data_IF_542235665427
#
_entry.id   IF_542235665427
#
_cell.length_a   1.000
_cell.length_b   1.000
_cell.length_c   1.000
_cell.angle_alpha   90.00
_cell.angle_beta   90.00
_cell.angle_gamma   90.00
#
_symmetry.space_group_name_H-M   'P 1'
#
loop_
_entity.id
_entity.type
_entity.pdbx_description
1 polymer ?
#
# COMPACT_ATOMS: atom_id res chain seq x y z
N UNK A 1 -16.21 1.86 10.23
CA UNK A 1 -14.80 0.73 9.87
C UNK A 1 -13.85 1.00 9.06
N UNK A 2 -12.57 1.80 8.86
CA UNK A 2 -12.08 1.88 7.91
C UNK A 2 -11.61 0.40 7.04
N UNK A 3 -12.35 0.32 6.27
CA UNK A 3 -11.84 -1.17 5.19
C UNK A 3 -10.73 -1.05 4.92
N UNK A 4 -9.52 -1.83 5.25
CA UNK A 4 -8.43 -2.34 5.00
C UNK A 4 -8.02 -2.15 3.53
N UNK A 5 -7.53 -1.54 3.13
CA UNK A 5 -7.20 -1.19 1.44
C UNK A 5 -5.83 -1.09 0.93
N UNK A 6 -4.89 -0.97 1.60
CA UNK A 6 -3.44 -1.01 1.31
C UNK A 6 -2.64 -2.31 2.43
N UNK A 7 -2.45 -3.15 1.59
CA UNK A 7 -1.61 -4.61 2.20
C UNK A 7 -0.01 -4.46 2.37
N UNK A 8 0.53 -5.13 3.38
CA UNK A 8 1.91 -4.65 3.50
C UNK A 8 2.48 -6.25 3.39
N UNK A 9 3.26 -6.54 2.71
CA UNK A 9 3.91 -7.64 2.90
C UNK A 9 5.47 -7.29 3.13
N UNK A 10 5.99 -7.98 4.09
CA UNK A 10 7.36 -8.00 4.78
C UNK A 10 8.44 -9.14 3.87
N UNK A 11 9.07 -8.51 3.17
CA UNK A 11 9.93 -9.65 2.58
C UNK A 11 11.63 -9.23 3.12
N UNK A 12 11.89 -10.37 4.23
CA UNK A 12 13.19 -10.64 4.86
C UNK A 12 14.21 -10.62 3.84
N UNK A 13 14.11 -11.40 2.69
CA UNK A 13 15.27 -11.43 1.68
C UNK A 13 15.55 -10.48 1.00
N UNK A 14 14.44 -9.05 0.68
CA UNK A 14 15.07 -8.33 0.17
C UNK A 14 16.00 -7.51 0.51
N UNK A 15 17.28 -7.70 -0.09
CA UNK A 15 18.86 -6.85 0.47
C UNK A 15 18.63 -4.96 -0.11
N UNK A 16 17.59 -4.92 -1.16
CA UNK A 16 18.01 -3.24 -1.94
C UNK A 16 16.74 -2.71 -1.34
N UNK A 17 15.87 -3.17 -1.05
CA UNK A 17 14.48 -2.35 -0.18
C UNK A 17 13.99 -3.25 0.97
N UNK A 18 14.72 -3.54 1.86
CA UNK A 18 14.08 -3.83 3.52
C UNK A 18 13.01 -3.14 3.97
N UNK A 19 12.10 -2.23 3.21
CA UNK A 19 10.95 -1.56 3.64
C UNK A 19 9.49 -3.31 3.29
N UNK A 20 10.06 -3.79 2.17
CA UNK A 20 8.69 -5.16 2.30
C UNK A 20 7.71 -4.34 1.15
N UNK A 21 6.65 -5.40 0.80
CA UNK A 21 5.88 -5.09 -0.54
C UNK A 21 4.43 -4.80 -0.25
N UNK A 22 4.07 -3.71 -1.16
CA UNK A 22 3.01 -2.90 -0.75
C UNK A 22 1.54 -2.98 -2.26
N UNK A 23 0.41 -3.98 -1.72
CA UNK A 23 -0.67 -3.35 -2.25
C UNK A 23 -1.82 -3.46 -1.91
N UNK A 24 -2.68 -2.88 -2.89
CA UNK A 24 -3.87 -2.05 -2.62
C UNK A 24 -4.95 -3.21 -2.53
N UNK A 25 -6.24 -3.29 -2.05
CA UNK A 25 -7.35 -4.25 -1.94
C UNK A 25 -7.99 -3.20 -2.31
N UNK A 26 -8.55 -3.43 -3.69
CA UNK A 26 -9.54 -2.86 -4.52
C UNK A 26 -10.48 -3.34 -4.46
N UNK A 27 -11.71 -3.05 -4.07
CA UNK A 27 -12.69 -3.61 -3.71
C UNK A 27 -13.60 -5.60 -2.91
N UNK A 28 -12.13 -4.82 -2.28
CA UNK A 28 -12.10 -6.63 -1.68
C UNK A 28 -11.12 -7.63 -1.86
N UNK A 29 -10.41 -7.25 -3.25
CA UNK A 29 -9.31 -7.90 -4.04
C UNK A 29 -8.13 -7.42 -3.93
N UNK A 30 -7.47 -8.44 -3.38
CA UNK A 30 -5.69 -7.72 -3.67
C UNK A 30 -5.52 -7.74 -4.50
N UNK A 31 -4.75 -6.41 -5.55
CA UNK A 31 -4.44 -6.57 -6.46
C UNK A 31 -2.95 -7.18 -6.68
N UNK A 32 -2.32 -7.96 -7.62
CA UNK A 32 -1.52 -8.15 -8.22
C UNK A 32 -0.34 -7.43 -8.15
N UNK A 33 -0.34 -5.92 -8.80
CA UNK A 33 0.46 -5.09 -9.14
C UNK A 33 1.33 -4.40 -7.47
N UNK A 34 2.61 -4.85 -7.21
CA UNK A 34 2.94 -3.82 -6.22
C UNK A 34 2.68 -2.65 -6.67
N UNK A 35 2.46 -1.12 -5.26
CA UNK A 35 2.54 -0.05 -5.70
C UNK A 35 3.84 0.51 -5.06
N UNK A 36 5.12 1.29 -5.49
CA UNK A 36 5.60 2.12 -4.71
C UNK A 36 5.04 3.90 -3.96
N UNK A 37 5.58 3.38 -2.99
CA UNK A 37 5.22 4.56 -1.80
C UNK A 37 5.20 6.06 -2.26
N UNK A 38 4.26 6.93 -2.94
CA UNK A 38 4.04 7.73 -3.44
C UNK A 38 4.56 9.29 -2.66
N UNK A 39 4.90 10.01 -3.41
CA UNK A 39 5.45 11.08 -2.55
C UNK A 39 4.56 11.87 -1.99
N UNK A 40 4.79 13.03 -0.93
CA UNK A 40 3.64 13.15 0.29
C UNK A 40 3.03 14.40 -0.93
N UNK A 41 3.75 15.03 -1.92
CA UNK A 41 2.69 16.21 -2.75
C UNK A 41 1.73 15.28 -4.08
N UNK A 42 1.89 13.91 -4.10
CA UNK A 42 1.40 13.21 -5.37
C UNK A 42 0.84 11.35 -4.65
N UNK A 43 -0.71 11.69 -3.49
CA UNK A 43 -1.55 10.12 -3.87
C UNK A 43 -1.21 9.49 -4.74
N UNK A 44 -1.12 8.19 -4.73
CA UNK A 44 -2.06 7.39 -5.50
C UNK A 44 -3.27 6.96 -5.69
N UNK A 45 -3.71 8.14 -6.68
CA UNK A 45 -5.28 7.68 -6.87
C UNK A 45 -5.74 6.13 -7.91
N UNK A 46 -6.41 5.40 -7.37
CA UNK A 46 -7.13 3.91 -7.67
C UNK A 46 -7.63 4.32 -9.11
N UNK A 47 -7.55 3.80 -10.19
CA UNK A 47 -8.42 4.33 -11.26
C UNK A 47 -10.08 3.24 -11.47
N UNK A 48 -9.80 2.32 -10.35
CA UNK A 48 -10.78 1.74 -10.55
C UNK A 48 -12.17 1.70 -9.44
N UNK A 49 -10.94 1.85 -8.28
CA UNK A 49 -12.03 2.60 -6.65
C UNK A 49 -12.20 3.85 -6.53
N UNK A 50 -11.53 4.93 -7.29
CA UNK A 50 -11.21 6.58 -6.80
C UNK A 50 -10.50 6.62 -5.43
N UNK A 51 -10.07 5.92 -5.11
CA UNK A 51 -9.48 5.81 -3.58
C UNK A 51 -7.94 6.95 -3.34
N UNK A 52 -7.94 7.84 -3.07
CA UNK A 52 -6.55 8.22 -2.87
C UNK A 52 -5.94 7.76 -1.96
N UNK A 53 -4.31 7.27 -1.99
CA UNK A 53 -3.26 6.38 -0.90
C UNK A 53 -2.16 7.31 -0.57
N UNK A 54 -2.44 7.74 0.17
CA UNK A 54 -1.12 8.66 0.59
C UNK A 54 0.28 8.52 1.07
N UNK A 55 1.29 8.81 1.40
CA UNK A 55 2.54 8.08 1.55
C UNK A 55 1.84 7.65 3.63
N UNK A 56 1.37 8.37 4.29
CA UNK A 56 1.04 8.04 5.47
C UNK A 56 0.25 6.65 5.46
N UNK A 57 -0.79 6.70 4.47
CA UNK A 57 -1.39 4.99 4.40
C UNK A 57 0.12 3.98 4.68
N UNK A 58 0.59 4.14 3.52
CA UNK A 58 2.10 3.36 3.57
C UNK A 58 3.04 2.96 4.43
N UNK A 59 3.23 4.15 5.32
CA UNK A 59 4.14 4.27 6.83
C UNK A 59 2.72 3.34 7.78
N UNK A 60 1.73 3.58 7.63
CA UNK A 60 0.54 3.28 8.69
C UNK A 60 0.43 1.76 8.14
N UNK A 61 0.40 0.85 7.10
CA UNK A 61 0.19 -0.48 6.71
C UNK A 61 1.59 -1.05 6.94
N UNK A 62 2.89 -0.15 6.93
CA UNK A 62 3.89 -1.10 7.27
C UNK A 62 4.15 -1.09 8.90
N UNK A 63 3.59 -0.77 9.55
CA UNK A 63 3.29 -0.57 11.66
C UNK A 63 2.69 -1.20 11.73
N UNK A 64 1.49 -1.80 11.39
CA UNK A 64 0.27 -2.73 11.42
C UNK A 64 -0.23 -3.99 10.32
N UNK A 65 0.76 -4.06 9.20
CA UNK A 65 0.47 -4.88 8.45
C UNK A 65 -0.47 -4.62 7.12
N UNK A 66 -1.69 -3.71 7.53
CA UNK A 66 -2.93 -3.71 7.45
C UNK A 66 -3.27 -1.92 7.64
N UNK A 67 -3.57 -1.49 6.77
CA UNK A 67 -4.55 0.27 6.55
C UNK A 67 -5.85 0.17 6.35
#
# INVERSE_FOLDING_TARGET
MRAMILKYEYDPLDTEDARGHFYHVCQGRVQETELPIPPPDRPYECPHCGIELEQEDFLLAQQRGWA
#
